data_IF_276591350494
#
_entry.id   IF_276591350494
#
_cell.length_a   1.000
_cell.length_b   1.000
_cell.length_c   1.000
_cell.angle_alpha   90.00
_cell.angle_beta   90.00
_cell.angle_gamma   90.00
#
_symmetry.space_group_name_H-M   'P 1'
#
loop_
_entity.id
_entity.type
_entity.pdbx_description
1 polymer ?
#
# COMPACT_ATOMS: atom_id res chain seq x y z
N UNK A 1 -15.92 -8.78 -7.26
CA UNK A 1 -16.59 -6.84 -7.39
C UNK A 1 -18.07 -6.93 -7.50
N UNK A 2 -18.70 -6.13 -6.86
CA UNK A 2 -20.08 -6.31 -6.53
C UNK A 2 -20.34 -5.33 -7.84
N UNK A 3 -22.15 -5.47 -8.08
CA UNK A 3 -22.25 -5.07 -9.20
C UNK A 3 -22.57 -3.28 -9.58
N UNK A 4 -22.53 -2.69 -8.10
CA UNK A 4 -22.51 -1.47 -8.06
C UNK A 4 -21.39 -0.80 -8.35
N UNK A 5 -19.71 -1.38 -7.61
CA UNK A 5 -18.82 -0.99 -8.39
C UNK A 5 -19.45 -1.21 -9.90
N UNK A 6 -18.76 -2.02 -10.64
CA UNK A 6 -18.69 -2.27 -12.01
C UNK A 6 -19.51 -0.96 -12.72
N UNK A 7 -20.82 -0.23 -12.14
CA UNK A 7 -21.33 0.60 -12.86
C UNK A 7 -21.03 1.68 -12.10
N UNK A 8 -20.03 1.69 -11.32
CA UNK A 8 -19.03 2.92 -10.57
C UNK A 8 -17.74 3.25 -11.91
N UNK A 9 -17.14 2.25 -11.71
CA UNK A 9 -16.34 2.02 -12.79
C UNK A 9 -16.45 2.51 -14.35
N UNK A 10 -17.68 1.65 -15.01
CA UNK A 10 -18.30 2.19 -16.75
C UNK A 10 -17.90 3.86 -16.24
N UNK A 11 -19.17 4.20 -15.23
CA UNK A 11 -19.12 5.73 -15.54
C UNK A 11 -17.91 6.20 -15.34
N UNK A 12 -17.05 6.12 -14.74
CA UNK A 12 -15.63 6.57 -14.33
C UNK A 12 -15.11 6.75 -15.39
N UNK A 13 -15.07 5.24 -16.42
CA UNK A 13 -14.21 5.09 -17.73
C UNK A 13 -15.16 6.36 -18.95
N UNK A 14 -16.66 6.08 -18.87
CA UNK A 14 -17.20 7.40 -19.39
C UNK A 14 -16.78 8.41 -19.60
N UNK A 15 -17.09 8.97 -18.21
CA UNK A 15 -16.25 10.15 -17.88
C UNK A 15 -15.53 10.73 -18.08
N UNK A 16 -14.33 9.84 -18.18
CA UNK A 16 -12.99 10.12 -18.58
C UNK A 16 -12.60 9.72 -19.76
N UNK A 17 -13.10 9.10 -20.78
CA UNK A 17 -12.73 9.05 -22.21
C UNK A 17 -13.99 9.66 -22.46
N UNK A 18 -14.79 9.91 -22.65
CA UNK A 18 -15.71 10.87 -23.33
C UNK A 18 -15.78 12.12 -23.16
N UNK A 19 -15.97 12.23 -21.42
CA UNK A 19 -16.91 13.77 -20.97
C UNK A 19 -15.52 14.36 -20.96
N UNK A 20 -14.11 14.12 -20.68
CA UNK A 20 -13.02 14.29 -20.36
C UNK A 20 -12.76 14.75 -19.03
N UNK A 21 -13.36 14.44 -18.14
CA UNK A 21 -13.57 14.39 -16.75
C UNK A 21 -12.13 14.04 -15.98
N UNK A 22 -11.75 14.69 -15.75
CA UNK A 22 -9.98 14.12 -14.77
C UNK A 22 -10.54 13.75 -12.85
N UNK A 23 -10.94 12.75 -12.57
CA UNK A 23 -11.27 12.44 -11.74
C UNK A 23 -9.89 10.96 -11.06
N UNK A 24 -9.64 11.26 -10.02
CA UNK A 24 -9.00 10.00 -9.62
C UNK A 24 -9.56 8.85 -9.45
N UNK A 25 -9.05 7.49 -10.04
CA UNK A 25 -9.47 6.27 -9.42
C UNK A 25 -8.92 5.59 -8.41
N UNK A 26 -7.68 5.56 -8.65
CA UNK A 26 -6.52 5.28 -7.08
C UNK A 26 -6.22 6.47 -6.83
N UNK A 27 -5.53 6.36 -6.04
CA UNK A 27 -4.56 6.99 -4.71
C UNK A 27 -3.65 6.11 -4.22
N UNK A 28 -2.79 6.58 -4.47
CA UNK A 28 -1.34 6.18 -3.57
C UNK A 28 -0.70 6.97 -2.38
N UNK A 29 -0.74 6.28 -1.27
CA UNK A 29 -0.74 7.09 -0.31
C UNK A 29 0.36 6.85 0.41
N UNK A 30 1.29 7.44 0.64
CA UNK A 30 2.97 7.53 1.30
C UNK A 30 2.71 7.88 3.03
N UNK A 31 2.41 6.69 3.78
CA UNK A 31 1.85 6.55 4.80
C UNK A 31 3.11 7.15 5.67
N UNK A 32 4.17 6.39 5.61
CA UNK A 32 5.45 6.94 6.55
C UNK A 32 6.72 6.57 5.12
N UNK A 33 7.92 7.49 6.12
CA UNK A 33 9.39 7.30 5.42
C UNK A 33 10.16 6.25 6.15
N UNK A 34 9.62 6.08 7.12
CA UNK A 34 10.20 4.87 7.85
C UNK A 34 10.42 3.24 7.53
N UNK A 35 11.78 3.13 7.16
CA UNK A 35 11.85 1.36 6.45
C UNK A 35 13.20 0.84 7.49
N UNK A 36 12.95 -0.59 7.52
CA UNK A 36 13.68 -1.20 8.03
C UNK A 36 14.76 -1.87 6.95
N UNK A 37 14.44 -1.42 6.05
CA UNK A 37 15.59 -1.77 4.73
C UNK A 37 16.26 -0.02 4.13
N UNK A 38 17.67 -0.69 3.32
CA UNK A 38 18.81 0.45 3.34
C UNK A 38 18.67 0.32 1.74
N UNK A 39 17.60 -0.28 1.17
CA UNK A 39 17.99 0.00 -0.53
C UNK A 39 18.64 0.42 -1.14
N UNK A 40 19.43 0.20 -2.60
CA UNK A 40 20.23 1.11 -3.19
C UNK A 40 19.52 2.58 -3.75
N UNK A 41 18.51 1.83 -4.76
CA UNK A 41 17.30 2.84 -5.61
C UNK A 41 16.43 3.32 -4.54
N UNK A 42 16.44 3.11 -3.15
CA UNK A 42 15.48 3.75 -2.71
C UNK A 42 15.08 5.26 -2.27
N UNK A 43 14.57 6.32 -2.71
CA UNK A 43 13.64 7.51 -2.70
C UNK A 43 13.46 7.87 -1.51
N UNK A 44 13.12 6.70 -0.20
CA UNK A 44 12.40 7.83 0.86
C UNK A 44 13.68 7.11 2.42
N UNK A 45 14.77 6.16 1.65
CA UNK A 45 16.09 6.36 2.45
C UNK A 45 17.02 6.86 2.73
N UNK A 46 17.26 7.30 3.95
CA UNK A 46 18.09 8.36 4.80
C UNK A 46 17.72 9.62 4.52
N UNK A 47 16.28 10.21 4.75
CA UNK A 47 15.75 11.31 4.59
C UNK A 47 16.03 11.55 6.34
N UNK A 48 16.85 13.52 6.28
CA UNK A 48 17.40 13.84 7.50
C UNK A 48 16.00 13.71 8.52
N UNK A 49 15.04 14.16 8.10
CA UNK A 49 13.54 14.01 9.12
C UNK A 49 12.33 13.27 8.41
N UNK A 50 12.27 12.04 8.70
CA UNK A 50 11.35 11.31 7.98
C UNK A 50 9.81 12.01 8.30
N UNK A 51 9.03 11.76 7.73
CA UNK A 51 7.60 11.82 7.80
C UNK A 51 6.85 10.47 8.40
N UNK A 52 6.23 10.81 9.43
CA UNK A 52 4.65 9.40 9.34
C UNK A 52 3.68 10.20 9.54
N UNK A 53 2.77 9.91 8.88
CA UNK A 53 1.23 10.17 9.18
C UNK A 53 0.82 9.88 10.50
N UNK A 54 0.29 10.36 11.34
CA UNK A 54 -1.04 9.92 12.01
C UNK A 54 -2.24 9.34 11.45
N UNK A 55 -2.70 8.23 12.20
CA UNK A 55 -4.00 7.78 12.16
C UNK A 55 -5.12 9.12 11.40
N UNK A 56 -5.01 9.94 11.83
CA UNK A 56 -6.03 10.99 11.24
C UNK A 56 -5.63 11.83 10.71
N UNK A 57 -4.29 12.37 10.46
CA UNK A 57 -3.90 12.43 9.32
C UNK A 57 -4.38 11.71 7.84
N UNK A 58 -3.82 10.53 7.82
CA UNK A 58 -4.70 9.14 6.68
C UNK A 58 -5.93 9.47 7.08
N UNK A 59 -6.92 9.47 7.98
CA UNK A 59 -8.41 9.57 7.58
C UNK A 59 -8.13 11.07 6.93
N UNK A 60 -7.68 11.63 7.39
CA UNK A 60 -7.62 13.02 6.23
C UNK A 60 -7.88 12.63 5.17
N UNK A 61 -7.00 12.09 4.82
CA UNK A 61 -6.13 12.36 3.21
C UNK A 61 -7.22 11.30 2.37
N UNK A 62 -7.90 9.97 3.12
CA UNK A 62 -8.65 9.07 2.36
C UNK A 62 -9.93 9.79 2.62
N UNK A 63 -10.28 10.83 3.06
CA UNK A 63 -11.61 11.23 3.03
C UNK A 63 -11.82 12.22 1.70
N UNK A 64 -10.47 12.68 1.75
CA UNK A 64 -10.44 13.88 0.57
C UNK A 64 -10.36 12.88 -0.84
N UNK A 65 -9.33 12.12 -1.04
CA UNK A 65 -9.05 11.36 -2.14
C UNK A 65 -10.49 10.37 -2.56
N UNK A 66 -11.45 10.39 -1.44
CA UNK A 66 -12.67 10.12 -1.57
C UNK A 66 -13.95 10.90 -2.21
N UNK A 67 -13.97 11.95 -1.58
CA UNK A 67 -14.51 13.38 -2.43
C UNK A 67 -13.96 13.40 -3.59
N UNK A 68 -12.73 13.44 -4.22
CA UNK A 68 -11.65 13.53 -5.36
C UNK A 68 -12.67 12.46 -6.65
N UNK A 69 -13.43 11.07 -6.14
CA UNK A 69 -13.34 9.94 -6.87
C UNK A 69 -12.87 8.56 -6.73
N UNK A 70 -11.56 9.05 -5.95
CA UNK A 70 -10.87 7.96 -6.05
C UNK A 70 -11.82 6.65 -4.84
N UNK A 71 -11.32 5.50 -5.39
CA UNK A 71 -12.11 4.24 -5.15
C UNK A 71 -11.11 2.92 -4.96
N UNK A 72 -9.78 3.34 -4.86
CA UNK A 72 -8.92 2.13 -4.79
C UNK A 72 -7.51 3.53 -4.28
N UNK A 73 -7.20 2.46 -3.41
CA UNK A 73 -6.02 3.37 -2.66
C UNK A 73 -4.88 2.03 -2.20
N UNK A 74 -3.81 2.69 -2.19
CA UNK A 74 -2.44 1.81 -2.10
C UNK A 74 -1.86 2.34 -1.11
N UNK A 75 -1.51 2.01 -0.09
CA UNK A 75 -0.72 2.21 1.19
C UNK A 75 0.63 1.54 0.41
N UNK A 76 2.07 3.15 0.40
CA UNK A 76 3.26 2.64 0.20
C UNK A 76 4.00 3.26 1.38
N UNK A 77 5.14 3.43 0.80
CA UNK A 77 5.89 4.04 2.23
C UNK A 77 7.78 3.52 2.34
N UNK A 78 8.12 3.99 3.06
CA UNK A 78 9.40 3.26 3.85
C UNK A 78 8.86 1.32 3.84
N UNK A 79 7.97 1.14 5.19
CA UNK A 79 7.59 -0.27 4.94
C UNK A 79 6.11 -0.19 6.09
N UNK A 80 5.52 -0.28 5.24
CA UNK A 80 3.92 -0.15 6.13
C UNK A 80 3.54 -0.99 6.93
N UNK A 81 4.42 -2.69 7.20
CA UNK A 81 4.30 -3.34 8.18
C UNK A 81 5.04 -2.23 9.20
N UNK A 82 5.63 -1.65 9.15
CA UNK A 82 6.47 -1.03 11.03
C UNK A 82 5.73 0.60 10.88
N UNK A 83 4.68 0.60 9.96
CA UNK A 83 3.92 1.61 10.45
C UNK A 83 3.13 1.55 11.68
N UNK A 84 3.22 2.77 12.67
CA UNK A 84 2.40 2.61 13.65
C UNK A 84 2.12 4.09 14.62
N UNK A 85 0.54 4.08 15.17
CA UNK A 85 0.48 5.44 15.57
C UNK A 85 -0.79 4.94 17.18
N UNK A 86 0.31 4.71 17.95
CA UNK A 86 -0.04 4.18 19.05
C UNK A 86 -0.37 3.18 18.76
N UNK A 87 -1.78 2.69 19.42
CA UNK A 87 -2.36 1.17 19.10
C UNK A 87 -2.54 0.69 17.91
N UNK A 88 -3.00 1.91 17.09
CA UNK A 88 -3.09 1.44 15.09
C UNK A 88 -1.77 0.92 14.80
N UNK A 89 -2.37 0.15 13.62
CA UNK A 89 -1.39 -0.63 13.21
C UNK A 89 -1.78 -0.47 11.30
N UNK A 90 -1.31 -1.18 10.54
CA UNK A 90 -1.83 -0.93 9.13
C UNK A 90 -3.23 -1.50 8.46
N UNK A 91 -3.14 -2.69 9.32
CA UNK A 91 -4.97 -3.63 9.37
C UNK A 91 -6.18 -2.17 9.75
N UNK A 92 -5.36 -1.60 10.66
CA UNK A 92 -6.73 -0.50 11.13
C UNK A 92 -6.70 0.90 9.96
N UNK A 93 -5.78 0.90 9.15
CA UNK A 93 -5.40 1.74 8.51
C UNK A 93 -6.96 1.40 7.53
N UNK A 94 -6.48 -0.08 6.76
CA UNK A 94 -7.44 -0.61 5.90
C UNK A 94 -8.02 -0.64 6.08
N UNK A 95 -8.73 -1.12 6.83
CA UNK A 95 -10.33 -1.13 7.82
C UNK A 95 -10.84 0.34 7.82
N UNK A 96 -9.91 1.38 7.84
CA UNK A 96 -10.87 2.53 7.97
C UNK A 96 -10.70 2.92 6.42
N UNK A 97 -9.95 2.88 5.57
CA UNK A 97 -10.15 2.85 3.85
C UNK A 97 -11.27 2.19 3.16
N UNK A 98 -11.87 0.93 4.13
CA UNK A 98 -13.16 0.78 3.87
C UNK A 98 -14.50 1.07 4.51
N UNK A 99 -14.10 1.63 5.86
CA UNK A 99 -15.69 2.29 6.18
C UNK A 99 -15.13 3.81 5.41
N UNK A 100 -14.59 4.63 4.74
CA UNK A 100 -14.59 5.72 4.15
C UNK A 100 -15.21 5.24 2.85
N UNK A 101 -15.18 4.49 2.35
CA UNK A 101 -15.90 3.51 1.28
C UNK A 101 -14.99 3.21 -0.22
N UNK A 102 -13.65 3.05 0.34
CA UNK A 102 -13.00 2.80 -0.80
C UNK A 102 -13.27 1.06 -1.22
N UNK A 103 -13.10 0.74 -2.26
CA UNK A 103 -13.61 -0.09 -3.06
C UNK A 103 -12.14 -1.84 -2.64
N UNK A 104 -11.36 -1.54 -2.50
CA UNK A 104 -10.01 -1.97 -2.27
C UNK A 104 -8.73 -1.15 -1.93
N UNK A 105 -8.65 -1.39 -0.79
CA UNK A 105 -7.09 -1.22 -0.20
C UNK A 105 -5.86 -2.25 -0.12
N UNK A 106 -5.09 -1.80 -0.52
CA UNK A 106 -3.95 -2.55 -0.86
C UNK A 106 -2.54 -2.03 0.02
N UNK A 107 -1.67 -2.89 0.26
CA UNK A 107 -0.38 -2.84 0.52
C UNK A 107 0.73 -3.09 -0.49
N UNK A 108 1.79 -2.41 -0.48
CA UNK A 108 3.32 -2.70 -0.79
C UNK A 108 4.48 -2.56 0.18
N UNK A 109 4.83 -3.75 0.29
CA UNK A 109 5.80 -4.29 1.04
C UNK A 109 6.87 -4.87 0.75
N UNK A 110 8.06 -4.75 1.83
CA UNK A 110 9.49 -5.46 1.03
C UNK A 110 9.11 -6.37 1.86
N UNK A 111 8.59 -7.12 2.22
CA UNK A 111 8.59 -8.25 2.60
C UNK A 111 9.59 -9.39 4.00
N UNK A 112 9.89 -8.36 4.85
CA UNK A 112 11.18 -8.45 5.88
C UNK A 112 10.36 -8.57 7.28
N UNK A 113 8.77 -8.13 6.88
CA UNK A 113 8.26 -8.52 8.46
C UNK A 113 7.17 -9.47 7.85
N UNK A 114 6.36 -10.39 8.96
CA UNK A 114 5.40 -11.36 8.68
C UNK A 114 4.14 -10.07 8.15
N UNK A 115 3.39 -11.22 7.22
CA UNK A 115 2.38 -10.46 6.96
C UNK A 115 1.02 -10.92 6.45
N UNK A 116 1.21 -12.34 7.45
CA UNK A 116 -0.20 -13.16 7.60
C UNK A 116 -1.01 -12.40 8.64
N UNK A 117 -2.46 -12.68 7.71
CA UNK A 117 -3.36 -12.17 8.26
C UNK A 117 -4.06 -11.12 7.59
N UNK A 118 -3.08 -10.39 7.30
CA UNK A 118 -3.30 -8.84 6.64
C UNK A 118 -4.37 -8.82 6.29
N UNK A 119 -5.16 -7.74 6.42
CA UNK A 119 -6.44 -7.29 6.08
C UNK A 119 -6.51 -7.06 4.68
N UNK A 120 -5.51 -6.36 3.94
CA UNK A 120 -5.29 -5.80 2.62
C UNK A 120 -6.50 -7.25 1.50
N UNK A 121 -6.74 -6.05 0.46
CA UNK A 121 -7.63 -7.16 -0.19
C UNK A 121 -6.63 -7.38 -1.43
N UNK A 122 -5.56 -6.88 -1.87
CA UNK A 122 -4.10 -7.33 -2.03
C UNK A 122 -2.54 -6.91 -1.79
N UNK A 123 -2.00 -7.86 -1.57
CA UNK A 123 -0.18 -7.73 -0.92
C UNK A 123 0.59 -7.20 -2.39
N UNK A 124 1.19 -6.37 -2.76
CA UNK A 124 2.08 -6.49 -3.53
C UNK A 124 3.33 -6.34 -3.04
N UNK A 125 4.30 -7.24 -3.16
CA UNK A 125 6.05 -7.75 -2.93
C UNK A 125 6.98 -6.84 -4.30
N UNK A 126 7.93 -6.04 -2.80
CA UNK A 126 8.64 -5.69 -3.68
C UNK A 126 9.57 -6.91 -4.13
N UNK A 127 10.18 -7.24 -5.51
CA UNK A 127 10.73 -8.08 -5.94
C UNK A 127 12.02 -7.30 -6.88
N UNK A 128 12.98 -7.41 -6.63
CA UNK A 128 14.41 -6.35 -7.56
C UNK A 128 15.05 -8.21 -8.33
N UNK A 129 14.47 -8.84 -8.18
CA UNK A 129 15.09 -10.05 -9.09
C UNK A 129 15.36 -11.58 -7.98
N UNK A 130 16.03 -12.26 -8.76
CA UNK A 130 15.89 -13.98 -8.02
C UNK A 130 17.27 -13.98 -7.20
N UNK A 131 17.43 -14.53 -5.96
CA UNK A 131 18.48 -14.48 -5.15
C UNK A 131 19.25 -13.49 -4.64
N UNK A 132 20.23 -13.44 -5.24
CA UNK A 132 21.68 -12.71 -4.81
C UNK A 132 21.23 -11.01 -5.78
N UNK A 133 20.31 -11.00 -6.76
CA UNK A 133 20.02 -10.06 -7.37
C UNK A 133 19.27 -9.36 -6.48
N UNK A 134 18.39 -9.69 -6.18
CA UNK A 134 17.71 -9.11 -5.18
C UNK A 134 18.76 -8.58 -3.57
N UNK A 135 19.53 -9.24 -3.33
CA UNK A 135 20.34 -8.99 -2.11
C UNK A 135 20.99 -7.75 -2.58
N UNK A 136 21.60 -8.00 -3.49
CA UNK A 136 22.52 -6.84 -4.38
C UNK A 136 21.65 -5.15 -4.14
N UNK A 137 20.79 -5.35 -4.39
CA UNK A 137 19.95 -4.35 -4.14
C UNK A 137 19.66 -4.06 -2.49
N UNK A 138 18.69 -4.98 -1.96
CA UNK A 138 18.62 -4.89 -0.75
C UNK A 138 19.18 -4.94 0.44
N UNK A 139 19.64 -5.92 0.00
CA UNK A 139 20.97 -6.09 1.20
C UNK A 139 20.72 -8.03 1.36
N UNK A 140 21.89 -8.35 1.92
CA UNK A 140 22.26 -9.67 2.03
C UNK A 140 21.15 -9.96 3.19
N UNK A 141 20.70 -11.79 2.77
CA UNK A 141 19.55 -12.12 3.23
C UNK A 141 18.27 -11.98 3.30
N UNK A 142 17.66 -10.57 2.44
CA UNK A 142 16.56 -10.34 2.26
C UNK A 142 16.23 -10.99 1.53
N UNK A 143 16.58 -11.67 0.29
CA UNK A 143 15.75 -12.76 -0.03
C UNK A 143 15.15 -14.07 0.19
N UNK A 144 15.99 -14.95 1.14
CA UNK A 144 15.25 -15.84 2.01
C UNK A 144 14.24 -15.36 2.82
N UNK A 145 14.67 -14.47 3.47
CA UNK A 145 13.58 -13.77 4.51
C UNK A 145 12.10 -13.50 3.77
N UNK A 146 12.42 -13.01 2.33
CA UNK A 146 11.07 -12.55 1.33
C UNK A 146 10.17 -13.67 1.02
N UNK A 147 11.15 -14.82 0.52
CA UNK A 147 10.31 -15.86 0.17
C UNK A 147 9.95 -16.82 1.65
N UNK A 148 10.77 -17.01 2.86
CA UNK A 148 9.95 -17.70 4.04
C UNK A 148 8.33 -16.92 4.18
N UNK A 149 8.63 -15.54 3.85
CA UNK A 149 7.07 -14.61 4.89
C UNK A 149 5.87 -14.97 3.43
N UNK A 150 6.33 -14.90 2.26
CA UNK A 150 5.62 -15.15 1.40
C UNK A 150 4.72 -16.65 1.45
N UNK A 151 5.79 -17.58 1.75
CA UNK A 151 5.22 -19.01 1.79
C UNK A 151 4.52 -19.11 3.22
N UNK A 152 4.53 -18.46 4.16
CA UNK A 152 3.96 -18.22 5.43
C UNK A 152 2.73 -17.65 5.21
N UNK A 153 2.44 -16.57 4.34
CA UNK A 153 1.60 -15.34 4.45
C UNK A 153 -0.18 -16.01 4.26
N UNK A 154 -0.60 -17.12 3.08
CA UNK A 154 -1.36 -17.54 2.99
C UNK A 154 -2.49 -16.56 2.09
N UNK A 155 -1.91 -15.53 2.08
CA UNK A 155 -2.99 -14.36 1.25
C UNK A 155 -3.38 -14.82 -0.05
N UNK A 156 -5.43 -14.85 -0.49
CA UNK A 156 -5.23 -15.16 -1.51
C UNK A 156 -5.41 -14.24 -2.77
N UNK A 157 -4.58 -13.34 -2.60
CA UNK A 157 -3.90 -12.24 -3.14
C UNK A 157 -2.78 -11.38 -3.31
N UNK A 158 -1.62 -12.60 -3.03
CA UNK A 158 -0.09 -12.10 -3.23
C UNK A 158 0.79 -11.75 -4.58
#
# INVERSE_FOLDING_TARGET
MKLSQMFYLANWFFGARVLRRKRPLQTVLFISDKCNLKCKHCSVYAKADPHIMTYEEIRGELEYAYRLGSRFVDFEGGEVMKWRDGDYRIDDVIDLAREVGFFSATITTNAQLPFRGSHADSIWVSLDGYGKYHEMIRGEGTFARLEKNIAECGHPHL
#
